data_IF_198503936958
#
_entry.id   IF_198503936958
#
_cell.length_a   1.000
_cell.length_b   1.000
_cell.length_c   1.000
_cell.angle_alpha   90.00
_cell.angle_beta   90.00
_cell.angle_gamma   90.00
#
_symmetry.space_group_name_H-M   'P 1'
#
loop_
_entity.id
_entity.type
_entity.pdbx_description
1 polymer ?
#
# COMPACT_ATOMS: atom_id res chain seq x y z
N UNK A 1 -13.32 9.04 -25.37
CA UNK A 1 -13.80 8.37 -24.05
C UNK A 1 -13.25 8.86 -22.29
N UNK A 2 -14.31 9.44 -21.93
CA UNK A 2 -14.09 9.86 -20.82
C UNK A 2 -13.58 8.73 -19.57
N UNK A 3 -12.57 9.71 -19.01
CA UNK A 3 -11.95 8.31 -17.89
C UNK A 3 -12.53 8.79 -16.75
N UNK A 4 -13.13 7.93 -15.44
CA UNK A 4 -13.22 8.50 -14.66
C UNK A 4 -12.52 8.06 -13.29
N UNK A 5 -12.47 8.49 -12.51
CA UNK A 5 -11.44 8.07 -11.12
C UNK A 5 -12.62 7.62 -10.23
N UNK A 6 -12.58 6.47 -9.53
CA UNK A 6 -13.01 5.78 -8.76
C UNK A 6 -12.25 5.06 -7.88
N UNK A 7 -12.81 4.68 -6.60
CA UNK A 7 -11.94 4.08 -5.75
C UNK A 7 -12.51 2.66 -5.51
N UNK A 8 -11.75 1.40 -5.66
CA UNK A 8 -12.67 0.05 -5.26
C UNK A 8 -12.34 -0.01 -3.69
N UNK A 9 -13.39 -0.54 -2.93
CA UNK A 9 -13.20 -0.55 -1.34
C UNK A 9 -13.10 -2.01 -1.23
N UNK A 10 -13.04 -2.75 -2.39
CA UNK A 10 -13.00 -4.74 -2.38
C UNK A 10 -14.69 -5.08 -2.27
N UNK A 11 -15.74 -3.99 -2.43
CA UNK A 11 -17.15 -4.43 -2.84
C UNK A 11 -17.49 -3.64 -3.61
N UNK A 12 -17.37 -2.51 -2.98
CA UNK A 12 -18.06 -1.37 -4.11
C UNK A 12 -17.00 0.03 -4.81
N UNK A 13 -17.42 0.18 -5.80
CA UNK A 13 -16.88 1.22 -6.93
C UNK A 13 -17.55 2.52 -6.53
N UNK A 14 -16.93 3.56 -5.96
CA UNK A 14 -17.63 4.46 -5.88
C UNK A 14 -16.49 5.83 -6.71
N UNK A 15 -17.21 6.63 -7.52
CA UNK A 15 -16.32 7.74 -8.03
C UNK A 15 -16.10 8.69 -7.15
N UNK A 16 -14.49 9.31 -7.08
CA UNK A 16 -13.82 10.66 -6.86
C UNK A 16 -14.76 11.32 -6.89
N UNK A 17 -14.86 11.62 -7.94
CA UNK A 17 -15.64 12.55 -8.70
C UNK A 17 -17.08 12.47 -9.21
N UNK A 18 -18.21 13.59 -8.70
CA UNK A 18 -19.20 13.12 -9.30
C UNK A 18 -19.84 13.26 -10.42
N UNK A 19 -20.67 12.14 -11.10
CA UNK A 19 -20.25 11.73 -12.33
C UNK A 19 -21.84 12.61 -12.90
N UNK A 20 -21.77 13.51 -13.69
CA UNK A 20 -23.29 14.19 -14.16
C UNK A 20 -23.66 13.31 -15.28
N UNK A 21 -24.85 12.11 -14.31
CA UNK A 21 -25.33 11.51 -15.60
C UNK A 21 -27.08 11.13 -14.95
N UNK A 22 -27.51 11.28 -16.08
CA UNK A 22 -28.95 11.84 -15.74
C UNK A 22 -29.72 10.51 -15.64
N UNK A 23 -29.37 9.04 -15.72
CA UNK A 23 -29.72 8.06 -15.70
C UNK A 23 -28.81 6.89 -15.46
N UNK A 24 -29.37 5.84 -15.42
CA UNK A 24 -28.30 4.03 -14.68
C UNK A 24 -27.50 4.21 -16.14
N UNK A 25 -26.01 4.13 -16.07
CA UNK A 25 -25.51 4.27 -17.20
C UNK A 25 -24.53 3.08 -16.93
N UNK A 26 -24.04 2.46 -18.47
CA UNK A 26 -23.20 0.81 -18.13
C UNK A 26 -22.02 1.80 -18.42
N UNK A 27 -20.97 1.83 -17.56
CA UNK A 27 -19.79 1.85 -17.24
C UNK A 27 -18.50 0.55 -17.34
N UNK A 28 -17.51 1.19 -18.23
CA UNK A 28 -16.09 0.11 -18.45
C UNK A 28 -15.24 0.24 -17.20
N UNK A 29 -15.30 -0.31 -16.31
CA UNK A 29 -13.94 -0.59 -15.66
C UNK A 29 -13.04 -0.89 -15.25
N UNK A 30 -11.66 -0.14 -15.94
CA UNK A 30 -10.52 -1.01 -16.35
C UNK A 30 -10.04 -0.82 -14.90
N UNK A 31 -9.14 -2.10 -14.34
CA UNK A 31 -7.87 -2.04 -13.31
C UNK A 31 -6.51 -1.52 -14.05
N UNK A 32 -5.60 -1.11 -14.09
CA UNK A 32 -4.83 -1.15 -14.56
C UNK A 32 -4.19 -2.30 -13.98
N UNK A 33 -3.20 -3.13 -14.74
CA UNK A 33 -2.47 -4.09 -13.98
C UNK A 33 -0.89 -3.45 -13.74
N UNK A 34 -0.48 -2.35 -13.67
CA UNK A 34 0.37 -1.75 -13.77
C UNK A 34 1.48 -2.02 -12.38
N UNK A 35 0.74 -2.61 -11.48
CA UNK A 35 1.22 -2.94 -10.07
C UNK A 35 2.55 -3.71 -10.34
N UNK A 36 3.32 -4.16 -10.00
CA UNK A 36 4.74 -4.39 -10.30
C UNK A 36 4.38 -5.46 -9.52
N UNK A 37 4.45 -7.01 -9.67
CA UNK A 37 4.30 -7.89 -8.98
C UNK A 37 5.91 -8.11 -8.46
N UNK A 38 6.09 -8.09 -7.31
CA UNK A 38 7.33 -8.19 -6.80
C UNK A 38 7.34 -9.69 -6.46
N UNK A 39 8.25 -10.50 -6.57
CA UNK A 39 9.01 -11.81 -6.00
C UNK A 39 9.05 -11.49 -4.47
N UNK A 40 8.30 -12.68 -4.19
CA UNK A 40 8.63 -13.04 -2.78
C UNK A 40 10.14 -12.35 -2.40
N UNK A 41 11.15 -12.48 -3.29
CA UNK A 41 12.18 -12.02 -2.75
C UNK A 41 12.70 -10.76 -2.20
N UNK A 42 11.94 -10.08 -3.69
CA UNK A 42 12.13 -9.12 -3.77
C UNK A 42 11.33 -7.58 -2.71
N UNK A 43 9.62 -8.64 -2.80
CA UNK A 43 9.15 -8.00 -1.43
C UNK A 43 10.50 -8.02 -0.17
N UNK A 44 10.67 -9.43 0.23
CA UNK A 44 11.73 -9.15 1.56
C UNK A 44 12.17 -8.27 1.76
N UNK A 45 13.03 -7.44 0.69
CA UNK A 45 14.27 -6.60 0.50
C UNK A 45 13.52 -5.26 0.62
N UNK A 46 12.22 -5.00 0.31
CA UNK A 46 11.43 -3.81 0.82
C UNK A 46 11.10 -3.52 2.40
N UNK A 47 10.73 -4.66 2.46
CA UNK A 47 10.40 -4.98 4.06
C UNK A 47 11.52 -4.70 5.21
N UNK A 48 11.86 -3.29 5.13
CA UNK A 48 12.85 -3.16 5.78
C UNK A 48 12.72 -3.95 7.23
N UNK A 49 13.83 -5.01 7.76
CA UNK A 49 14.15 -5.83 8.50
C UNK A 49 13.61 -7.47 8.50
N UNK A 50 13.33 -7.25 7.36
CA UNK A 50 12.53 -8.87 7.14
C UNK A 50 13.69 -9.61 6.79
N UNK A 51 14.86 -9.71 6.33
CA UNK A 51 15.83 -10.71 5.51
C UNK A 51 17.34 -11.30 6.51
N UNK A 52 17.25 -12.41 5.80
CA UNK A 52 17.83 -13.31 6.66
C UNK A 52 19.06 -12.68 7.26
N UNK A 53 19.72 -11.66 6.29
CA UNK A 53 20.89 -10.87 6.79
C UNK A 53 20.64 -10.01 7.49
N UNK A 54 19.38 -9.07 7.43
CA UNK A 54 19.56 -8.06 7.67
C UNK A 54 19.60 -7.04 9.16
N UNK A 55 20.31 -8.50 9.52
CA UNK A 55 20.24 -8.87 11.25
C UNK A 55 19.03 -7.86 12.59
N UNK A 56 18.01 -8.17 11.59
CA UNK A 56 16.47 -7.57 12.56
C UNK A 56 16.89 -7.33 14.04
N UNK A 57 17.49 -8.65 14.30
CA UNK A 57 18.08 -8.67 16.06
C UNK A 57 18.56 -7.19 17.03
N UNK A 58 19.33 -7.37 16.17
CA UNK A 58 20.52 -6.33 16.18
C UNK A 58 19.81 -5.28 15.98
N UNK A 59 19.19 -4.64 15.46
CA UNK A 59 18.53 -3.18 14.98
C UNK A 59 17.18 -3.64 15.99
N UNK A 60 16.49 -4.34 16.21
CA UNK A 60 15.42 -4.22 17.62
C UNK A 60 16.16 -3.66 18.67
N UNK A 61 16.81 -4.84 19.00
CA UNK A 61 18.02 -4.55 20.36
C UNK A 61 18.64 -3.16 20.36
N UNK A 62 18.96 -2.20 19.46
CA UNK A 62 18.93 -0.56 19.33
C UNK A 62 18.01 -0.06 19.51
N UNK A 63 16.90 -0.04 18.38
CA UNK A 63 15.60 0.72 18.74
C UNK A 63 15.15 0.51 20.65
N UNK A 64 15.33 -0.76 20.90
CA UNK A 64 14.61 -1.06 22.40
C UNK A 64 15.56 -0.13 23.51
N UNK A 65 17.05 -0.04 22.85
CA UNK A 65 18.22 0.59 23.75
C UNK A 65 17.74 2.48 23.94
N UNK A 66 17.22 2.40 22.61
CA UNK A 66 17.12 4.46 22.06
C UNK A 66 16.01 4.92 22.98
N UNK A 67 15.05 3.58 22.89
CA UNK A 67 13.11 4.38 23.50
C UNK A 67 13.77 4.24 25.04
N UNK A 68 14.23 3.28 25.65
CA UNK A 68 14.77 3.16 27.37
C UNK A 68 15.51 4.42 27.88
N UNK A 69 16.58 5.06 26.21
CA UNK A 69 17.33 6.49 26.99
C UNK A 69 16.05 7.44 26.67
N UNK A 70 15.57 7.84 25.63
CA UNK A 70 14.16 8.92 25.58
C UNK A 70 13.08 8.45 26.96
N UNK A 71 12.94 7.66 27.66
CA UNK A 71 11.83 7.29 28.88
C UNK A 71 12.70 7.71 29.69
N UNK A 72 13.83 7.61 30.23
CA UNK A 72 15.04 8.08 31.42
C UNK A 72 14.85 9.88 31.59
N UNK A 73 14.53 10.38 30.38
CA UNK A 73 15.07 12.03 30.22
C UNK A 73 13.72 12.64 30.41
#
# INVERSE_FOLDING_TARGET
MQVVKAIFDGHEIKAIEPIKTKKKTEVLVIFPEDVKKFTPEEARGLLRGAGKEERLTEKLLKSRTEDIRLERR
#
